data_IF_649538974300
#
_entry.id   IF_649538974300
#
_cell.length_a   1.000
_cell.length_b   1.000
_cell.length_c   1.000
_cell.angle_alpha   90.00
_cell.angle_beta   90.00
_cell.angle_gamma   90.00
#
_symmetry.space_group_name_H-M   'P 1'
#
loop_
_entity.id
_entity.type
_entity.pdbx_description
1 polymer ?
#
# COMPACT_ATOMS: atom_id res chain seq x y z
N UNK A 1 -6.61 -21.32 -31.00
CA UNK A 1 -6.90 -22.10 -29.53
C UNK A 1 -7.00 -21.09 -28.62
N UNK A 2 -8.45 -21.28 -28.38
CA UNK A 2 -8.80 -20.45 -27.50
C UNK A 2 -8.89 -21.50 -26.23
N UNK A 3 -7.91 -20.80 -25.46
CA UNK A 3 -8.28 -21.46 -23.50
C UNK A 3 -9.19 -20.71 -23.27
N UNK A 4 -10.06 -21.91 -22.64
CA UNK A 4 -11.05 -21.71 -21.80
C UNK A 4 -10.59 -21.99 -20.30
N UNK A 5 -10.06 -20.42 -20.34
CA UNK A 5 -9.92 -19.74 -18.28
C UNK A 5 -11.25 -20.50 -18.13
N UNK A 6 -10.96 -20.61 -16.44
CA UNK A 6 -12.53 -21.39 -15.67
C UNK A 6 -12.52 -19.82 -15.69
N UNK A 7 -13.92 -20.15 -15.07
CA UNK A 7 -14.67 -18.55 -14.26
C UNK A 7 -13.84 -18.18 -12.57
N UNK A 8 -13.35 -19.55 -12.08
CA UNK A 8 -12.43 -19.62 -10.74
C UNK A 8 -11.12 -18.81 -10.67
N UNK A 9 -10.66 -19.07 -12.14
CA UNK A 9 -9.31 -18.55 -12.33
C UNK A 9 -9.07 -17.30 -12.78
N UNK A 10 -9.72 -17.03 -13.55
CA UNK A 10 -10.48 -15.16 -13.49
C UNK A 10 -10.77 -14.32 -12.28
N UNK A 11 -11.91 -14.91 -11.57
CA UNK A 11 -11.80 -14.72 -10.33
C UNK A 11 -10.63 -14.32 -9.77
N UNK A 12 -9.76 -14.72 -9.36
CA UNK A 12 -8.86 -15.35 -8.74
C UNK A 12 -7.79 -14.24 -9.31
N UNK A 13 -7.24 -14.30 -10.49
CA UNK A 13 -6.31 -12.84 -11.00
C UNK A 13 -6.98 -11.38 -10.61
N UNK A 14 -8.22 -11.61 -11.17
CA UNK A 14 -9.14 -10.41 -10.67
C UNK A 14 -8.83 -9.55 -9.05
N UNK A 15 -8.62 -10.36 -8.25
CA UNK A 15 -8.24 -10.10 -7.05
C UNK A 15 -7.43 -9.54 -6.73
N UNK A 16 -6.65 -10.06 -7.56
CA UNK A 16 -4.92 -9.65 -7.62
C UNK A 16 -4.82 -7.99 -7.61
N UNK A 17 -6.33 -7.13 -8.47
CA UNK A 17 -5.85 -5.97 -9.03
C UNK A 17 -5.98 -5.38 -8.04
N UNK A 18 -6.92 -5.66 -6.47
CA UNK A 18 -6.27 -4.48 -5.78
C UNK A 18 -5.40 -4.44 -4.51
N UNK A 19 -4.40 -5.31 -5.20
CA UNK A 19 -2.97 -4.65 -4.54
C UNK A 19 -2.23 -4.12 -5.38
N UNK A 20 -2.77 -2.77 -6.57
CA UNK A 20 -2.10 -1.83 -7.23
C UNK A 20 -2.74 -1.12 -6.54
N UNK A 21 -4.18 -0.90 -6.21
CA UNK A 21 -5.02 0.18 -5.26
C UNK A 21 -4.89 0.64 -4.12
N UNK A 22 -4.00 -1.02 -3.69
CA UNK A 22 -3.89 -1.01 -2.43
C UNK A 22 -2.17 -0.09 -2.01
N UNK A 23 -1.32 -0.28 -3.46
CA UNK A 23 0.09 0.54 -3.42
C UNK A 23 -0.37 1.91 -4.10
N UNK A 24 -1.20 2.45 -4.64
CA UNK A 24 -1.35 3.52 -4.76
C UNK A 24 -2.30 4.57 -3.65
N UNK A 25 -2.74 3.76 -2.70
CA UNK A 25 -3.80 4.52 -1.43
C UNK A 25 -2.58 4.88 -0.35
N UNK A 26 -1.54 3.91 -0.33
CA UNK A 26 0.28 4.21 0.43
C UNK A 26 0.88 4.93 0.14
N UNK A 27 0.94 5.05 -1.14
CA UNK A 27 1.72 5.79 -1.79
C UNK A 27 1.23 7.55 -1.55
N UNK A 28 -0.03 7.49 -1.91
CA UNK A 28 -0.40 8.86 -2.08
C UNK A 28 -0.95 9.21 0.00
N UNK A 29 -1.41 8.50 1.06
CA UNK A 29 -1.14 8.62 2.69
C UNK A 29 -0.28 8.70 2.94
N UNK A 30 1.09 8.48 2.33
CA UNK A 30 2.30 8.39 3.09
C UNK A 30 3.50 8.91 2.51
N UNK A 31 3.58 9.13 1.09
CA UNK A 31 4.69 9.63 0.38
C UNK A 31 3.90 10.83 -0.20
N UNK A 32 3.18 11.41 -0.40
CA UNK A 32 2.69 12.44 -1.44
C UNK A 32 2.84 12.60 -2.61
N UNK A 33 2.79 11.12 -2.69
CA UNK A 33 3.31 10.84 -4.37
C UNK A 33 2.30 11.67 -5.40
N UNK A 34 1.17 12.74 -5.38
CA UNK A 34 0.98 13.51 -5.37
C UNK A 34 1.39 15.28 -6.01
N UNK A 35 2.52 15.46 -5.68
CA UNK A 35 2.95 16.36 -5.35
C UNK A 35 2.56 17.72 -6.37
N UNK A 36 1.87 18.88 -5.78
CA UNK A 36 1.35 19.44 -5.89
C UNK A 36 2.04 20.64 -6.67
N UNK A 37 2.10 21.59 -7.48
CA UNK A 37 3.02 22.47 -7.81
C UNK A 37 4.19 21.84 -9.04
N UNK A 38 4.31 20.70 -9.24
CA UNK A 38 5.75 20.08 -10.35
C UNK A 38 5.24 20.39 -11.90
N UNK A 39 4.27 21.43 -12.03
CA UNK A 39 3.89 22.41 -13.57
C UNK A 39 4.08 21.27 -14.48
N UNK A 40 4.57 20.57 -14.70
CA UNK A 40 4.90 19.66 -15.94
C UNK A 40 5.01 18.17 -16.16
N UNK A 41 4.04 17.73 -17.05
CA UNK A 41 3.97 15.90 -16.81
C UNK A 41 5.65 15.40 -16.27
N UNK A 42 6.54 16.01 -17.33
CA UNK A 42 7.86 14.92 -16.77
C UNK A 42 8.32 15.31 -14.81
N UNK A 43 8.02 16.32 -14.68
CA UNK A 43 8.12 16.54 -13.25
C UNK A 43 6.71 15.58 -12.46
N UNK A 44 6.14 15.91 -12.67
CA UNK A 44 5.18 14.85 -11.53
C UNK A 44 5.64 13.00 -12.43
N UNK A 45 5.77 12.80 -13.08
CA UNK A 45 6.34 11.61 -13.69
C UNK A 45 7.84 11.30 -12.40
N UNK A 46 8.63 12.65 -12.45
CA UNK A 46 9.68 11.96 -11.91
C UNK A 46 8.91 12.26 -10.02
N UNK A 47 8.54 12.83 -9.67
CA UNK A 47 8.43 13.13 -8.55
C UNK A 47 7.85 11.19 -7.88
N UNK A 48 6.51 10.75 -9.02
CA UNK A 48 5.84 9.59 -9.02
C UNK A 48 7.03 8.76 -8.51
N UNK A 49 7.84 8.44 -9.84
CA UNK A 49 9.11 7.56 -9.83
C UNK A 49 9.97 7.61 -8.37
N UNK A 50 10.13 8.50 -7.58
CA UNK A 50 10.97 8.73 -6.30
C UNK A 50 9.67 8.31 -5.16
N UNK A 51 8.66 8.42 -5.32
CA UNK A 51 7.64 8.17 -4.43
C UNK A 51 7.92 6.48 -4.68
N UNK A 52 7.79 5.77 -5.52
CA UNK A 52 8.45 4.13 -5.71
C UNK A 52 9.25 3.77 -5.01
N UNK A 53 10.51 4.40 -5.31
CA UNK A 53 11.80 4.13 -4.62
C UNK A 53 11.77 4.27 -3.00
N UNK A 54 11.37 5.65 -2.63
CA UNK A 54 11.01 5.46 -1.62
C UNK A 54 9.75 4.62 -0.50
N UNK A 55 8.87 3.99 -1.23
CA UNK A 55 7.97 2.70 -0.68
C UNK A 55 9.04 2.12 -0.59
N UNK A 56 9.84 1.22 -1.88
CA UNK A 56 10.73 0.28 -1.87
C UNK A 56 11.42 0.35 -0.20
N UNK A 57 12.20 1.15 0.28
CA UNK A 57 12.54 1.30 1.36
C UNK A 57 11.56 1.25 2.52
N UNK A 58 10.50 1.75 2.55
CA UNK A 58 9.82 1.74 3.50
C UNK A 58 8.91 0.29 3.80
N UNK A 59 9.39 -0.69 2.53
CA UNK A 59 9.16 -1.53 2.58
C UNK A 59 10.06 -2.46 3.14
N UNK A 60 11.26 -2.41 2.86
CA UNK A 60 12.19 -3.15 3.43
C UNK A 60 12.06 -2.70 5.24
N UNK A 61 12.12 -1.53 5.30
CA UNK A 61 12.20 -0.91 6.43
C UNK A 61 10.88 -1.75 7.26
N UNK A 62 9.31 -1.91 7.10
CA UNK A 62 8.47 -2.81 7.23
C UNK A 62 8.97 -4.02 7.48
N UNK A 63 9.46 -4.82 6.47
CA UNK A 63 9.53 -6.23 6.35
C UNK A 63 10.92 -7.01 7.65
N UNK A 64 11.77 -5.41 7.83
CA UNK A 64 13.15 -5.90 9.04
C UNK A 64 12.74 -6.02 10.14
N UNK A 65 11.42 -4.97 10.70
CA UNK A 65 10.95 -4.32 11.97
C UNK A 65 10.11 -6.10 11.89
N UNK A 66 9.11 -6.43 11.03
CA UNK A 66 8.35 -7.31 10.93
C UNK A 66 9.23 -9.07 11.42
N UNK A 67 10.52 -9.06 10.67
CA UNK A 67 11.09 -10.29 10.79
C UNK A 67 11.68 -9.81 12.20
N UNK A 68 11.96 -8.89 12.98
CA UNK A 68 12.16 -9.05 14.45
C UNK A 68 11.90 -9.34 14.75
N UNK A 69 10.23 -8.98 14.80
CA UNK A 69 9.37 -8.90 16.21
C UNK A 69 8.38 -9.54 16.45
N UNK A 70 8.35 -10.87 16.22
CA UNK A 70 6.84 -11.74 16.48
C UNK A 70 5.36 -11.21 16.74
N UNK A 71 5.55 -10.08 17.18
CA UNK A 71 4.51 -9.34 17.70
C UNK A 71 3.22 -9.01 16.41
N UNK A 72 4.14 -8.32 15.69
CA UNK A 72 3.64 -8.19 14.12
C UNK A 72 2.78 -8.68 13.45
N UNK A 73 2.83 -10.09 13.02
CA UNK A 73 2.07 -11.44 12.93
C UNK A 73 0.80 -11.28 13.07
N UNK A 74 0.54 -10.83 14.71
CA UNK A 74 -0.68 -10.51 14.98
C UNK A 74 -1.78 -9.58 14.49
N UNK A 75 -0.80 -8.46 14.64
CA UNK A 75 -1.08 -7.11 14.02
C UNK A 75 -0.03 -6.71 13.28
N UNK A 76 -0.61 -6.35 12.13
CA UNK A 76 0.46 -5.58 11.10
C UNK A 76 1.00 -4.30 11.56
N UNK A 77 2.28 -3.75 10.99
CA UNK A 77 2.50 -2.78 11.24
C UNK A 77 2.18 -1.67 10.45
N UNK A 78 2.23 -0.16 10.37
CA UNK A 78 1.68 1.14 9.59
C UNK A 78 3.15 1.56 9.11
N UNK A 79 2.97 1.14 7.88
CA UNK A 79 4.02 1.81 6.92
C UNK A 79 3.47 3.56 6.98
N UNK A 80 2.44 4.19 7.31
CA UNK A 80 2.44 5.20 7.83
C UNK A 80 3.39 5.78 9.07
N UNK A 81 2.96 5.40 10.39
CA UNK A 81 3.98 5.33 11.49
C UNK A 81 5.21 5.27 11.47
N UNK A 82 5.99 4.45 10.51
CA UNK A 82 7.30 4.49 10.32
C UNK A 82 7.28 5.67 9.49
N UNK A 83 6.78 5.83 8.56
CA UNK A 83 7.15 6.80 8.25
C UNK A 83 7.37 9.09 8.56
N UNK A 84 6.24 8.64 9.94
CA UNK A 84 5.83 9.41 10.59
C UNK A 84 7.35 9.82 11.86
N UNK A 85 7.71 8.44 12.09
CA UNK A 85 8.70 8.32 13.11
C UNK A 85 9.89 8.68 12.04
N UNK A 86 10.21 8.15 11.00
CA UNK A 86 11.54 8.51 9.89
C UNK A 86 11.58 10.49 10.02
N UNK A 87 10.14 11.11 9.75
CA UNK A 87 10.25 12.53 9.59
C UNK A 87 10.27 13.36 10.76
N UNK A 88 9.83 12.76 12.01
CA UNK A 88 10.56 13.32 13.58
C UNK A 88 12.24 13.23 13.73
N UNK A 89 12.54 12.62 13.43
CA UNK A 89 14.01 12.00 13.92
C UNK A 89 15.56 12.24 12.62
N UNK A 90 14.70 12.78 11.50
CA UNK A 90 15.86 12.42 10.21
C UNK A 90 16.31 13.68 10.48
N UNK A 91 15.79 14.74 11.08
CA UNK A 91 16.28 16.35 11.36
C UNK A 91 17.51 15.83 12.21
N UNK A 92 16.86 15.45 13.12
CA UNK A 92 18.46 15.33 14.40
C UNK A 92 19.20 14.36 14.04
N UNK A 93 19.14 13.10 13.10
CA UNK A 93 20.02 12.09 13.57
C UNK A 93 20.71 12.65 12.69
N UNK A 94 20.32 13.02 11.29
CA UNK A 94 21.57 14.06 10.28
C UNK A 94 22.15 15.29 10.70
N UNK A 95 21.66 15.68 12.11
CA UNK A 95 23.07 16.55 12.48
C UNK A 95 23.75 15.62 13.30
N UNK A 96 23.17 15.19 13.70
CA UNK A 96 23.90 14.26 15.12
C UNK A 96 25.20 12.92 14.85
N UNK A 97 24.72 12.98 13.43
CA UNK A 97 25.68 11.90 12.74
C UNK A 97 26.91 12.04 11.66
N UNK A 98 27.96 12.36 11.68
CA UNK A 98 28.92 12.52 10.04
C UNK A 98 28.96 11.97 9.18
N UNK A 99 29.19 12.22 7.80
CA UNK A 99 29.12 11.03 7.24
C UNK A 99 29.46 9.25 6.98
N UNK A 100 30.70 9.81 7.54
CA UNK A 100 31.98 8.22 7.57
C UNK A 100 31.61 7.13 8.91
N UNK A 101 30.12 7.29 9.78
CA UNK A 101 29.11 6.47 10.04
C UNK A 101 28.75 5.35 8.85
N UNK A 102 28.21 5.90 7.92
CA UNK A 102 27.70 5.63 6.97
C UNK A 102 28.48 4.45 6.22
N UNK A 103 29.85 4.86 6.02
CA UNK A 103 30.47 4.37 5.11
C UNK A 103 30.63 2.72 5.20
N UNK A 104 31.14 2.19 6.19
CA UNK A 104 30.90 0.62 6.69
C UNK A 104 29.56 -0.24 6.03
N UNK A 105 28.47 0.61 6.08
CA UNK A 105 27.17 -0.18 5.68
C UNK A 105 26.94 -0.21 3.91
N UNK A 106 27.72 0.96 2.93
CA UNK A 106 27.93 0.93 2.01
C UNK A 106 28.66 0.06 1.24
N UNK A 107 29.71 -0.47 1.98
CA UNK A 107 30.15 -1.69 1.09
C UNK A 107 29.73 -2.94 1.78
N UNK A 108 28.37 -3.16 2.09
CA UNK A 108 27.60 -4.08 2.62
C UNK A 108 27.18 -5.01 1.30
N UNK A 109 27.24 -6.09 1.29
CA UNK A 109 26.76 -7.05 0.11
C UNK A 109 24.81 -6.95 0.59
N UNK A 110 24.10 -6.82 -0.27
CA UNK A 110 22.67 -7.01 0.00
C UNK A 110 22.08 -7.81 1.21
N UNK A 111 22.34 -8.88 1.58
CA UNK A 111 22.66 -9.90 2.49
C UNK A 111 22.71 -9.58 3.97
N UNK A 112 24.07 -8.99 3.64
CA UNK A 112 24.57 -8.48 4.72
C UNK A 112 24.02 -6.83 5.44
N UNK A 113 23.69 -6.07 4.22
CA UNK A 113 22.66 -5.39 4.93
C UNK A 113 21.57 -5.70 5.24
N UNK A 114 20.33 -6.37 4.56
CA UNK A 114 19.43 -7.22 4.88
C UNK A 114 19.51 -7.73 6.55
N UNK A 115 20.57 -8.50 7.15
CA UNK A 115 21.42 -8.63 8.56
C UNK A 115 20.60 -7.66 9.44
N UNK A 116 22.09 -6.56 8.75
CA UNK A 116 22.11 -5.49 9.30
C UNK A 116 20.98 -4.74 9.73
N UNK A 117 20.12 -4.55 9.03
CA UNK A 117 18.32 -3.93 9.59
C UNK A 117 18.11 -4.50 9.85
N UNK A 118 18.21 -5.81 10.18
CA UNK A 118 16.81 -6.73 10.86
C UNK A 118 17.60 -6.85 12.73
N UNK A 119 18.76 -6.23 12.69
CA UNK A 119 20.03 -6.49 13.89
C UNK A 119 19.40 -5.32 14.34
N UNK A 120 19.30 -3.84 13.80
CA UNK A 120 18.58 -3.03 14.01
C UNK A 120 17.81 -2.80 14.24
N UNK A 121 16.51 -3.44 13.88
CA UNK A 121 14.99 -3.73 13.61
C UNK A 121 14.37 -4.21 15.89
N UNK A 122 15.74 -5.32 15.94
CA UNK A 122 15.56 -5.68 17.25
C UNK A 122 15.54 -4.52 17.85
N UNK A 123 15.79 -3.30 18.35
CA UNK A 123 15.75 -2.34 19.42
C UNK A 123 14.43 -1.57 19.14
N UNK A 124 13.73 -2.11 18.34
CA UNK A 124 12.87 -0.60 17.68
C UNK A 124 11.61 -1.26 18.66
N UNK A 125 10.79 -0.24 19.37
CA UNK A 125 9.20 -0.83 20.02
C UNK A 125 8.40 -1.33 19.47
N UNK A 126 8.02 -2.23 18.92
CA UNK A 126 7.04 -2.13 17.46
C UNK A 126 5.71 -1.75 17.74
N UNK A 127 5.00 -1.80 19.06
CA UNK A 127 4.03 -1.07 19.75
C UNK A 127 3.29 -0.07 18.91
N UNK A 128 4.56 0.91 19.14
CA UNK A 128 3.87 2.16 18.38
C UNK A 128 3.74 2.25 16.91
N UNK A 129 4.24 0.86 16.46
CA UNK A 129 4.00 0.79 14.87
C UNK A 129 2.88 -0.08 14.67
N UNK A 130 1.85 -0.78 15.44
CA UNK A 130 1.09 -1.81 15.11
C UNK A 130 -0.09 -0.42 14.31
N UNK A 131 -0.73 -0.96 13.57
CA UNK A 131 -1.94 -0.45 13.08
C UNK A 131 -3.08 -0.64 13.91
N UNK A 132 -3.64 0.53 14.32
CA UNK A 132 -5.17 0.72 14.72
C UNK A 132 -5.83 0.14 14.01
N UNK A 133 -7.13 -1.04 14.26
CA UNK A 133 -7.73 -1.45 13.77
C UNK A 133 -8.84 -0.87 13.47
N UNK A 134 -9.28 -0.29 12.13
CA UNK A 134 -10.51 0.40 11.34
C UNK A 134 -11.61 -0.42 12.31
N UNK A 135 -12.52 0.01 13.50
CA UNK A 135 -13.73 0.24 13.95
C UNK A 135 -14.73 -0.23 12.68
N UNK A 136 -15.77 -0.91 12.98
CA UNK A 136 -16.97 -1.61 12.00
C UNK A 136 -17.45 -0.01 11.53
N UNK A 137 -17.71 0.20 10.14
CA UNK A 137 -18.26 1.11 9.57
C UNK A 137 -19.86 1.85 9.61
N UNK A 138 -19.59 2.62 10.32
CA UNK A 138 -21.32 3.51 10.50
C UNK A 138 -21.76 3.02 9.91
N UNK A 139 -23.35 2.25 9.64
CA UNK A 139 -24.34 2.27 8.95
C UNK A 139 -25.07 3.59 8.51
N UNK A 140 -24.83 4.17 7.93
CA UNK A 140 -25.24 5.24 6.91
C UNK A 140 -26.78 5.07 6.68
N UNK A 141 -27.81 6.01 6.92
CA UNK A 141 -29.19 5.45 6.08
C UNK A 141 -28.74 5.66 4.78
N UNK A 142 -29.28 4.97 4.33
CA UNK A 142 -28.85 5.68 2.32
C UNK A 142 -30.13 5.96 1.80
N UNK A 143 -29.74 7.29 1.22
CA UNK A 143 -30.92 8.58 1.34
C UNK A 143 -31.93 7.59 -0.13
N UNK A 144 -32.97 8.17 -0.28
CA UNK A 144 -33.88 7.82 -1.38
C UNK A 144 -33.37 7.71 -2.32
N UNK A 145 -33.31 6.53 -3.24
CA UNK A 145 -33.18 6.87 -4.63
C UNK A 145 -34.69 5.97 -5.43
N UNK A 146 -34.70 6.86 -6.81
CA UNK A 146 -36.08 6.19 -7.34
C UNK A 146 -35.90 4.82 -7.94
N UNK A 147 -36.35 3.91 -7.74
CA UNK A 147 -36.76 2.31 -7.77
C UNK A 147 -36.12 1.96 -9.41
N UNK A 148 -36.45 2.67 -10.16
CA UNK A 148 -36.30 2.87 -11.64
C UNK A 148 -34.65 2.79 -12.05
N UNK A 149 -33.81 3.75 -11.26
CA UNK A 149 -32.72 4.17 -11.42
C UNK A 149 -31.97 2.76 -10.30
N UNK A 150 -32.40 2.11 -9.55
CA UNK A 150 -31.65 1.32 -8.90
C UNK A 150 -31.78 -0.12 -9.21
N UNK A 151 -33.17 -0.59 -9.96
CA UNK A 151 -33.10 -1.53 -10.76
C UNK A 151 -31.99 -1.65 -12.67
N UNK A 152 -32.19 -0.41 -12.66
CA UNK A 152 -30.96 -0.14 -13.85
C UNK A 152 -29.55 -0.55 -13.34
N UNK A 153 -28.90 -0.44 -12.10
CA UNK A 153 -27.75 -0.62 -11.47
C UNK A 153 -27.27 -2.19 -11.61
N UNK A 154 -26.70 -2.98 -12.12
CA UNK A 154 -25.98 -3.95 -12.55
C UNK A 154 -25.43 -4.32 -11.81
N UNK A 155 -25.25 -4.63 -10.42
CA UNK A 155 -24.23 -5.19 -9.14
C UNK A 155 -23.78 -6.29 -9.59
N UNK A 156 -22.48 -6.31 -9.39
CA UNK A 156 -21.66 -7.63 -9.72
C UNK A 156 -22.14 -8.93 -8.80
N UNK A 157 -22.72 -8.45 -7.37
CA UNK A 157 -23.52 -9.56 -6.49
C UNK A 157 -24.47 -10.47 -7.52
N UNK A 158 -25.30 -9.85 -8.25
CA UNK A 158 -26.65 -9.88 -9.02
C UNK A 158 -26.64 -10.88 -9.68
N UNK A 159 -25.45 -10.01 -10.59
CA UNK A 159 -24.81 -11.13 -11.90
C UNK A 159 -24.56 -12.45 -11.32
N UNK A 160 -23.55 -12.23 -10.13
CA UNK A 160 -22.76 -13.77 -9.57
C UNK A 160 -24.04 -15.02 -9.20
N UNK A 161 -24.96 -13.92 -9.10
CA UNK A 161 -26.21 -14.71 -8.19
C UNK A 161 -26.99 -15.74 -9.39
N UNK A 162 -27.40 -14.44 -10.29
CA UNK A 162 -28.03 -15.00 -11.44
C UNK A 162 -27.75 -16.06 -12.52
N UNK A 163 -25.83 -16.02 -12.47
CA UNK A 163 -24.96 -16.96 -13.41
C UNK A 163 -25.13 -16.69 -14.55
N UNK A 164 -25.57 -15.32 -15.50
CA UNK A 164 -25.68 -14.96 -16.63
C UNK A 164 -25.83 -13.68 -16.85
N UNK A 165 -25.18 -12.69 -17.60
CA UNK A 165 -25.33 -11.42 -18.00
C UNK A 165 -26.13 -11.33 -19.06
N UNK A 166 -27.54 -11.06 -18.80
CA UNK A 166 -27.67 -10.16 -19.80
C UNK A 166 -27.32 -8.77 -20.22
N UNK A 167 -26.08 -8.60 -21.46
CA UNK A 167 -26.00 -7.70 -21.41
C UNK A 167 -26.95 -7.31 -22.47
N UNK A 168 -27.97 -5.98 -22.33
CA UNK A 168 -28.23 -5.19 -23.40
C UNK A 168 -27.51 -4.17 -23.93
N UNK A 169 -26.65 -4.38 -24.87
CA UNK A 169 -26.21 -3.45 -25.73
C UNK A 169 -27.10 -2.45 -25.90
N UNK A 170 -27.21 -1.35 -25.83
CA UNK A 170 -27.91 -0.01 -26.05
C UNK A 170 -26.77 0.50 -27.44
N UNK A 171 -27.37 0.10 -29.18
CA UNK A 171 -26.72 0.80 -29.76
C UNK A 171 -27.50 2.37 -29.27
N UNK A 172 -26.03 3.29 -29.57
CA UNK A 172 -25.96 4.31 -29.67
C UNK A 172 -25.70 4.78 -31.02
#
# INVERSE_FOLDING_TARGET
MRTRSQSHEVAALYRTRWRIECLFGRLESVLESELRGLGSPQGALLGFCVALVAYDVLALLQAAVQTAHPVCEQKPISSFYIAAELREYYGGMKAALPQEVWAPYESQTPKGLARTLVDMARHVYPVVLLKHPRGPKSVKKKGYAPGSEVRRQVATSRVLTAGTVDYVKQDV
#
